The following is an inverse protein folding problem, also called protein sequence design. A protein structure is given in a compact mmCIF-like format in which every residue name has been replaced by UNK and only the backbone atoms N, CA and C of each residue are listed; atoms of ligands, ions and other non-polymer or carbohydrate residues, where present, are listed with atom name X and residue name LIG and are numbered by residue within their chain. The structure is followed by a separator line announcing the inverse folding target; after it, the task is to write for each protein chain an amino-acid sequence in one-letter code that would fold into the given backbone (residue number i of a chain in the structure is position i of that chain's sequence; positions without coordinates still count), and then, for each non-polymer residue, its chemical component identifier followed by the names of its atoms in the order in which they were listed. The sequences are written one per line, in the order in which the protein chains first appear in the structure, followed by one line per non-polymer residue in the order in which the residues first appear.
data_IF_016515236148
#
_entry.id   IF_016515236148
#
_cell.length_a   1.000
_cell.length_b   1.000
_cell.length_c   1.000
_cell.angle_alpha   90.00
_cell.angle_beta   90.00
_cell.angle_gamma   90.00
#
_symmetry.space_group_name_H-M   'P 1'
#
loop_
_entity.id
_entity.type
_entity.pdbx_description
1 polymer ?
#
# COMPACT_ATOMS: atom_id res chain seq x y z
N UNK A 1 -9.29 -1.16 17.35
CA UNK A 1 -9.37 -0.04 18.24
C UNK A 1 -8.12 -0.24 19.86
N UNK A 2 -7.68 -1.29 20.13
CA UNK A 2 -6.79 -0.89 21.63
C UNK A 2 -5.80 -0.09 21.37
N UNK A 3 -4.87 -0.02 20.79
CA UNK A 3 -3.83 0.94 20.48
C UNK A 3 -4.56 2.15 20.52
N UNK A 4 -5.26 2.98 20.28
CA UNK A 4 -6.00 4.24 20.39
C UNK A 4 -6.37 4.69 22.09
N UNK A 5 -6.86 3.07 22.51
CA UNK A 5 -7.17 3.26 23.94
C UNK A 5 -6.23 3.57 24.58
N UNK A 6 -4.86 3.33 24.19
CA UNK A 6 -3.18 3.10 24.86
C UNK A 6 -3.02 4.57 24.40
N UNK A 7 -3.63 5.78 24.05
CA UNK A 7 -2.93 6.79 23.52
C UNK A 7 -2.37 7.01 22.07
N UNK A 8 -2.16 5.69 21.35
CA UNK A 8 -1.32 5.78 20.25
C UNK A 8 -2.40 6.84 18.94
N UNK A 9 -1.82 7.17 17.51
CA UNK A 9 -2.49 8.01 16.69
C UNK A 9 -2.52 6.66 15.49
N UNK A 10 -3.84 6.84 15.22
CA UNK A 10 -4.34 5.17 14.03
C UNK A 10 -4.67 5.82 13.00
N UNK A 11 -3.91 5.68 12.21
CA UNK A 11 -4.06 6.10 10.72
C UNK A 11 -4.46 4.89 9.68
N UNK A 12 -5.47 5.12 8.67
CA UNK A 12 -6.22 4.13 7.81
C UNK A 12 -7.71 3.39 8.78
N UNK A 13 -7.72 2.34 8.60
CA UNK A 13 -7.16 1.04 7.62
C UNK A 13 -7.76 1.78 6.09
N UNK A 14 -6.58 1.61 5.28
CA UNK A 14 -6.67 2.15 3.73
C UNK A 14 -6.57 0.59 3.03
N UNK A 15 -6.91 0.38 1.85
CA UNK A 15 -7.11 -0.89 1.10
C UNK A 15 -5.12 -1.28 0.66
N UNK A 16 -5.05 -2.31 0.62
CA UNK A 16 -3.06 -2.78 -0.07
C UNK A 16 -3.16 -1.79 -1.00
N UNK A 17 -3.89 -2.07 -2.21
CA UNK A 17 -3.84 -1.22 -3.43
C UNK A 17 -3.56 0.19 -2.84
N UNK A 18 -4.31 0.90 -2.16
CA UNK A 18 -4.15 2.48 -2.52
C UNK A 18 -3.27 2.67 -1.30
N UNK A 19 -2.69 1.88 -0.59
CA UNK A 19 -1.35 2.48 0.06
C UNK A 19 -0.49 2.12 -0.81
N UNK A 20 0.10 0.77 -1.53
CA UNK A 20 0.99 0.34 -2.65
C UNK A 20 1.00 1.54 -3.73
N UNK A 21 -0.12 2.15 -3.89
CA UNK A 21 0.02 3.18 -5.27
C UNK A 21 0.23 4.30 -4.58
N UNK A 22 0.04 4.88 -3.40
CA UNK A 22 0.32 5.96 -2.28
C UNK A 22 1.42 6.44 -2.16
N UNK A 23 2.38 4.61 -2.16
CA UNK A 23 3.81 4.69 -2.02
C UNK A 23 4.58 4.35 -3.66
N UNK A 24 4.00 4.59 -4.01
CA UNK A 24 4.49 5.11 -6.05
C UNK A 24 4.91 3.36 -6.57
N UNK A 25 4.10 2.31 -6.05
CA UNK A 25 4.58 1.31 -7.27
C UNK A 25 4.63 0.85 -7.97
N UNK A 26 3.18 2.17 -9.16
CA UNK A 26 3.33 1.85 -10.23
C UNK A 26 4.47 2.40 -10.88
N UNK A 27 5.30 3.73 -10.82
CA UNK A 27 6.51 4.05 -10.55
C UNK A 27 7.80 3.28 -10.46
N UNK A 28 7.79 2.53 -9.41
CA UNK A 28 8.69 1.34 -9.49
C UNK A 28 9.15 0.62 -10.52
N UNK A 29 7.28 -0.68 -10.88
CA UNK A 29 7.51 -1.24 -11.57
C UNK A 29 7.90 -0.72 -13.11
N UNK A 30 7.96 0.39 -13.30
CA UNK A 30 7.91 0.97 -15.09
C UNK A 30 10.09 1.08 -14.83
N UNK A 31 10.41 1.12 -13.77
CA UNK A 31 11.97 1.49 -13.48
C UNK A 31 12.10 0.16 -13.07
N UNK A 32 11.78 -0.86 -13.20
CA UNK A 32 12.21 -1.97 -13.08
C UNK A 32 11.99 -2.57 -14.37
N UNK A 33 10.81 -2.78 -15.28
CA UNK A 33 10.99 -3.12 -16.74
C UNK A 33 11.83 -2.68 -17.60
N UNK A 34 12.64 -1.40 -16.88
CA UNK A 34 13.30 -0.65 -18.14
C UNK A 34 14.66 -1.27 -18.78
N UNK A 35 15.25 -2.27 -18.04
CA UNK A 35 16.58 -3.13 -17.62
C UNK A 35 15.93 -4.62 -17.81
N UNK A 36 14.80 -5.23 -17.88
CA UNK A 36 13.89 -6.67 -17.04
C UNK A 36 14.43 -7.26 -18.90
N UNK A 37 14.44 -8.76 -18.57
CA UNK A 37 14.53 -9.40 -19.80
C UNK A 37 12.71 -8.96 -20.29
N UNK A 38 12.29 -9.85 -21.32
CA UNK A 38 10.70 -9.91 -21.60
C UNK A 38 9.87 -10.39 -20.58
N UNK A 39 10.10 -11.99 -19.57
CA UNK A 39 9.92 -12.90 -18.99
C UNK A 39 9.90 -12.01 -17.82
N UNK A 40 10.84 -11.17 -17.29
CA UNK A 40 10.72 -10.59 -16.17
C UNK A 40 9.67 -9.13 -15.94
N UNK A 41 9.85 -8.56 -16.83
CA UNK A 41 8.68 -7.43 -16.89
C UNK A 41 7.42 -8.24 -17.03
N UNK A 42 7.17 -9.35 -17.85
CA UNK A 42 5.29 -10.11 -17.76
C UNK A 42 5.10 -10.40 -16.35
N UNK A 43 6.56 -10.72 -15.61
CA UNK A 43 6.04 -11.23 -14.17
C UNK A 43 6.18 -10.07 -13.11
N UNK A 44 6.72 -9.11 -13.33
CA UNK A 44 6.39 -7.41 -12.74
C UNK A 44 5.17 -7.01 -12.99
N UNK A 45 4.79 -7.24 -14.27
CA UNK A 45 3.24 -6.99 -14.39
C UNK A 45 2.38 -6.99 -14.09
N UNK A 46 2.32 -8.91 -13.88
CA UNK A 46 1.65 -9.90 -13.02
C UNK A 46 1.71 -9.63 -11.31
N UNK A 47 2.65 -9.18 -10.81
CA UNK A 47 2.63 -9.60 -9.68
C UNK A 47 2.61 -8.15 -9.20
N UNK A 48 2.09 -6.58 -9.99
CA UNK A 48 1.83 -5.66 -9.60
C UNK A 48 0.40 -5.51 -10.07
N UNK A 49 -0.11 -6.60 -10.64
CA UNK A 49 -1.68 -6.74 -11.03
C UNK A 49 -2.23 -7.11 -9.76
N UNK A 50 -1.76 -8.52 -9.55
CA UNK A 50 -1.95 -9.67 -8.17
C UNK A 50 -1.96 -8.50 -6.47
N UNK A 51 -1.01 -7.65 -6.64
CA UNK A 51 -1.05 -6.59 -5.30
C UNK A 51 -1.78 -5.28 -5.28
N UNK A 52 -2.30 -5.25 -6.48
CA UNK A 52 -3.22 -3.71 -6.76
C UNK A 52 -4.56 -3.90 -7.30
N UNK A 53 -5.20 -5.71 -7.20
CA UNK A 53 -6.30 -5.95 -7.87
C UNK A 53 -7.65 -4.91 -7.41
N UNK A 54 -8.41 -4.40 -7.93
CA UNK A 54 -9.49 -3.56 -7.21
C UNK A 54 -10.53 -4.33 -7.08
N UNK A 55 -10.63 -6.06 -7.51
CA UNK A 55 -11.78 -6.66 -7.62
C UNK A 55 -11.97 -6.99 -5.95
N UNK A 56 -13.25 -6.94 -5.32
CA UNK A 56 -13.51 -7.18 -4.00
C UNK A 56 -12.85 -8.38 -3.24
N UNK A 57 -12.52 -9.35 -4.28
CA UNK A 57 -12.18 -10.97 -3.80
C UNK A 57 -10.19 -10.68 -3.89
N UNK A 58 -10.12 -9.76 -4.72
CA UNK A 58 -8.98 -9.02 -5.19
C UNK A 58 -7.83 -8.94 -4.44
N UNK A 59 -6.45 -9.29 -3.71
CA UNK A 59 -5.60 -9.37 -2.86
C UNK A 59 -5.62 -7.31 -2.45
N UNK A 60 -5.54 -6.61 -3.91
CA UNK A 60 -5.76 -4.99 -3.53
C UNK A 60 -6.85 -4.48 -2.96
N UNK A 61 -8.07 -5.37 -3.31
CA UNK A 61 -9.18 -4.66 -2.06
C UNK A 61 -9.29 -5.60 -0.88
N UNK A 62 -8.88 -6.86 -0.67
CA UNK A 62 -9.06 -7.58 0.45
C UNK A 62 -8.11 -7.35 1.57
N UNK A 63 -6.76 -7.14 1.56
CA UNK A 63 -6.12 -7.01 2.11
C UNK A 63 -6.07 -5.35 3.06
N UNK A 64 -5.72 -5.28 4.13
CA UNK A 64 -5.56 -3.72 4.41
C UNK A 64 -4.05 -3.33 5.24
N UNK A 65 -4.27 -1.78 5.16
CA UNK A 65 -3.00 -1.18 5.99
C UNK A 65 -3.24 -0.63 6.85
N UNK A 66 -2.80 -0.28 8.32
CA UNK A 66 -3.07 0.59 9.51
C UNK A 66 -1.59 0.44 10.01
N UNK A 67 -1.87 2.05 9.96
CA UNK A 67 -0.49 2.49 11.05
C UNK A 67 -0.86 2.62 12.57
N UNK A 68 -0.62 2.34 13.54
CA UNK A 68 -0.15 2.97 14.90
C UNK A 68 1.24 3.60 15.24
N UNK A 69 0.95 5.03 15.23
CA UNK A 69 2.27 6.01 15.66
C UNK A 69 1.81 6.94 16.94
N UNK A 70 2.95 7.39 17.32
CA UNK A 70 3.11 8.29 18.15
C UNK A 70 2.08 9.74 17.70
N UNK A 71 1.48 10.25 18.80
CA UNK A 71 0.58 11.67 18.29
C UNK A 71 1.56 12.79 17.91
N UNK A 72 2.86 12.83 17.94
CA UNK A 72 3.68 13.83 17.98
C UNK A 72 3.79 13.65 16.31
N UNK A 73 4.16 12.52 16.05
CA UNK A 73 4.50 12.05 14.48
C UNK A 73 3.70 12.88 13.07
N UNK A 74 4.26 13.73 12.17
CA UNK A 74 3.60 14.47 11.37
C UNK A 74 2.79 13.16 10.46
N UNK A 75 2.11 13.71 9.12
CA UNK A 75 1.17 13.03 8.02
C UNK A 75 2.10 11.71 7.84
N UNK A 76 1.91 10.57 8.11
CA UNK A 76 2.46 9.38 7.28
C UNK A 76 2.36 9.23 5.92
N UNK A 77 3.37 8.66 4.95
CA UNK A 77 3.13 8.48 3.64
C UNK A 77 1.93 7.22 3.04
N UNK A 78 1.08 7.64 2.12
CA UNK A 78 0.15 6.98 1.55
C UNK A 78 -0.59 6.56 2.76
N UNK A 79 -0.99 7.00 3.93
CA UNK A 79 -1.64 6.87 4.96
C UNK A 79 -2.38 8.44 5.09
N UNK A 80 -3.69 8.37 5.49
CA UNK A 80 -4.68 9.35 5.79
C UNK A 80 -4.20 9.99 7.48
N UNK A 81 -4.67 11.42 7.30
CA UNK A 81 -4.53 11.54 8.73
C UNK A 81 -5.28 10.89 9.91
N UNK A 82 -4.37 10.86 10.93
CA UNK A 82 -5.02 9.99 12.28
C UNK A 82 -6.59 10.50 12.53
N UNK A 83 -7.49 9.23 12.59
CA UNK A 83 -8.76 9.60 13.18
C UNK A 83 -8.86 9.11 15.04
#
# INVERSE_FOLDING_TARGET
RAAAAEGAALHGPVTQRDFLLGLGLAMRAERLKARATPDQALAIDAAVLRLTDPDPRGMGALFKVLCASHPALGPLPALPPPS
#
